data_IF_276477870457
#
_entry.id   IF_276477870457
#
_cell.length_a   1.000
_cell.length_b   1.000
_cell.length_c   1.000
_cell.angle_alpha   90.00
_cell.angle_beta   90.00
_cell.angle_gamma   90.00
#
_symmetry.space_group_name_H-M   'P 1'
#
loop_
_entity.id
_entity.type
_entity.pdbx_description
1 polymer ?
#
# COMPACT_ATOMS: atom_id res chain seq x y z
N UNK A 1 -3.69 -64.12 -6.85
CA UNK A 1 -4.99 -63.92 -8.15
C UNK A 1 -5.01 -62.41 -8.60
N UNK A 2 -4.40 -62.34 -9.45
CA UNK A 2 -4.71 -61.99 -11.22
C UNK A 2 -4.99 -60.67 -11.39
N UNK A 3 -4.34 -60.31 -11.95
CA UNK A 3 -4.02 -59.40 -13.75
C UNK A 3 -5.30 -59.36 -14.27
N UNK A 4 -5.10 -58.39 -14.87
CA UNK A 4 -4.05 -58.46 -15.90
C UNK A 4 -4.58 -56.41 -16.61
N UNK A 5 -3.60 -55.54 -17.49
CA UNK A 5 -3.64 -55.33 -18.87
C UNK A 5 -5.15 -55.05 -19.71
N UNK A 6 -5.35 -54.44 -20.10
CA UNK A 6 -4.03 -53.85 -21.64
C UNK A 6 -5.51 -52.36 -21.89
N UNK A 7 -4.32 -51.26 -22.76
CA UNK A 7 -3.81 -50.97 -24.08
C UNK A 7 -4.91 -50.99 -25.40
N UNK A 8 -4.73 -49.67 -25.88
CA UNK A 8 -4.63 -49.34 -27.21
C UNK A 8 -4.23 -48.21 -27.53
N UNK A 9 -2.77 -48.33 -28.30
CA UNK A 9 -2.16 -47.10 -29.36
C UNK A 9 -2.67 -47.32 -30.48
N UNK A 10 -2.62 -45.82 -30.72
CA UNK A 10 -2.75 -45.97 -32.39
C UNK A 10 -1.52 -44.88 -32.93
N UNK A 11 -0.75 -45.85 -33.81
CA UNK A 11 0.49 -45.42 -34.75
C UNK A 11 -0.02 -45.45 -36.19
N UNK A 12 0.51 -44.42 -37.18
CA UNK A 12 0.99 -44.60 -38.47
C UNK A 12 0.05 -43.86 -39.03
N UNK A 13 0.11 -43.03 -40.04
CA UNK A 13 0.85 -43.25 -40.98
C UNK A 13 1.67 -41.64 -41.84
N UNK A 14 2.51 -41.80 -42.39
CA UNK A 14 3.66 -40.88 -43.33
C UNK A 14 3.52 -41.52 -44.69
N UNK A 15 3.38 -40.82 -45.52
CA UNK A 15 4.08 -40.86 -46.77
C UNK A 15 3.86 -40.00 -47.64
N UNK A 16 5.11 -38.97 -48.36
CA UNK A 16 5.63 -38.82 -49.44
C UNK A 16 4.85 -38.34 -50.99
N UNK A 17 5.31 -37.86 -51.88
CA UNK A 17 6.52 -37.07 -52.32
C UNK A 17 5.88 -36.27 -53.94
N UNK A 18 6.81 -35.75 -54.09
CA UNK A 18 6.73 -35.26 -56.06
C UNK A 18 6.01 -34.58 -56.65
N UNK A 19 5.94 -32.95 -56.91
CA UNK A 19 7.23 -32.68 -57.99
C UNK A 19 6.53 -32.58 -59.73
N UNK A 20 6.67 -31.56 -60.14
CA UNK A 20 6.75 -31.31 -61.88
C UNK A 20 5.25 -30.72 -62.31
N UNK A 21 5.12 -29.91 -63.83
CA UNK A 21 5.64 -28.77 -63.90
C UNK A 21 4.97 -28.50 -65.60
N UNK A 22 5.50 -27.65 -65.62
CA UNK A 22 5.48 -26.59 -67.11
C UNK A 22 4.12 -26.50 -67.43
N UNK A 23 3.15 -25.16 -68.35
CA UNK A 23 4.12 -24.14 -68.60
C UNK A 23 3.43 -23.23 -69.61
N UNK A 24 3.17 -21.90 -69.79
CA UNK A 24 2.83 -21.36 -71.57
C UNK A 24 3.08 -20.22 -71.49
N UNK A 25 3.60 -19.52 -72.60
CA UNK A 25 3.67 -18.08 -73.09
C UNK A 25 3.30 -17.23 -74.16
N UNK A 26 2.97 -16.36 -73.89
CA UNK A 26 3.33 -15.59 -75.09
C UNK A 26 3.28 -13.85 -74.20
N UNK A 27 4.05 -13.46 -75.01
CA UNK A 27 4.44 -11.86 -75.72
C UNK A 27 3.30 -10.58 -76.09
N UNK A 28 3.90 -9.60 -75.53
CA UNK A 28 3.71 -8.41 -76.59
C UNK A 28 4.76 -6.83 -76.40
N UNK A 29 5.47 -6.88 -77.02
CA UNK A 29 6.60 -5.27 -77.53
C UNK A 29 6.26 -3.60 -77.14
N UNK A 30 6.79 -2.96 -76.66
CA UNK A 30 6.38 -1.57 -76.28
C UNK A 30 7.50 -1.14 -76.33
N UNK A 31 8.20 -0.33 -76.97
CA UNK A 31 9.64 0.68 -77.30
C UNK A 31 9.14 1.76 -76.13
N UNK A 32 9.83 2.69 -75.83
CA UNK A 32 10.77 3.78 -75.65
C UNK A 32 11.52 4.23 -74.55
N UNK A 33 12.56 4.66 -74.66
CA UNK A 33 13.36 6.29 -74.54
C UNK A 33 13.99 5.83 -72.66
N UNK A 34 15.00 6.01 -72.87
CA UNK A 34 15.81 6.22 -71.07
C UNK A 34 16.02 7.26 -70.59
N UNK A 35 16.49 7.37 -69.49
CA UNK A 35 17.74 7.39 -69.94
C UNK A 35 18.76 7.37 -68.50
N UNK A 36 20.18 7.42 -68.58
CA UNK A 36 21.20 7.41 -68.10
C UNK A 36 21.47 6.55 -66.58
N UNK A 37 22.18 5.77 -66.28
CA UNK A 37 22.77 4.54 -65.69
C UNK A 37 23.89 5.49 -65.40
N UNK A 38 24.01 6.47 -64.47
CA UNK A 38 25.19 6.60 -63.65
C UNK A 38 25.45 6.34 -62.02
N UNK A 39 26.24 5.11 -61.81
CA UNK A 39 26.12 4.67 -60.33
C UNK A 39 26.63 5.57 -59.50
N UNK A 40 26.05 5.27 -58.41
CA UNK A 40 26.69 6.50 -57.22
C UNK A 40 26.71 5.51 -56.35
N UNK A 41 27.42 4.81 -56.03
CA UNK A 41 27.43 4.13 -54.62
C UNK A 41 28.42 4.94 -53.91
N UNK A 42 27.51 5.68 -52.63
CA UNK A 42 28.41 6.30 -52.19
C UNK A 42 27.92 5.83 -50.73
N UNK A 43 28.72 5.65 -49.80
CA UNK A 43 28.50 5.11 -48.28
C UNK A 43 27.82 5.62 -47.69
N UNK A 44 26.37 5.28 -47.51
CA UNK A 44 24.93 5.88 -46.50
C UNK A 44 25.38 5.62 -45.32
N UNK A 45 26.49 6.54 -44.62
CA UNK A 45 26.50 6.81 -43.08
C UNK A 45 25.08 7.27 -42.75
N UNK A 46 23.80 6.92 -42.54
CA UNK A 46 23.19 7.56 -42.01
C UNK A 46 23.82 7.78 -40.31
N UNK A 47 23.37 9.09 -40.03
CA UNK A 47 23.74 8.99 -38.47
C UNK A 47 23.19 8.09 -37.99
N UNK A 48 23.77 7.65 -37.21
CA UNK A 48 23.45 6.69 -35.37
C UNK A 48 22.98 7.82 -34.64
N UNK A 49 21.16 8.31 -34.62
CA UNK A 49 20.84 8.87 -33.68
C UNK A 49 20.81 8.73 -32.48
N UNK A 50 22.04 8.89 -31.64
CA UNK A 50 21.82 8.74 -30.33
C UNK A 50 20.67 9.12 -29.66
N UNK A 51 20.36 7.91 -29.08
CA UNK A 51 19.13 7.73 -28.29
C UNK A 51 18.99 9.15 -27.13
N UNK A 52 18.46 10.18 -27.39
CA UNK A 52 17.74 10.90 -26.71
C UNK A 52 17.21 10.51 -25.45
N UNK A 53 17.41 10.49 -24.20
CA UNK A 53 16.57 10.13 -23.47
C UNK A 53 15.34 10.43 -23.06
N UNK A 54 14.01 10.09 -23.31
CA UNK A 54 12.60 10.24 -23.25
C UNK A 54 12.87 12.01 -22.39
N UNK A 55 11.82 12.40 -23.18
CA UNK A 55 11.58 13.84 -22.62
C UNK A 55 10.69 13.62 -21.52
N UNK A 56 11.20 14.43 -20.27
CA UNK A 56 9.96 14.38 -19.24
C UNK A 56 9.34 15.44 -19.36
N UNK A 57 7.99 15.53 -19.05
CA UNK A 57 7.32 16.56 -19.06
C UNK A 57 6.67 16.56 -17.85
N UNK A 58 6.56 18.27 -17.27
CA UNK A 58 5.65 18.28 -15.91
C UNK A 58 6.70 18.58 -14.67
N UNK A 59 6.10 18.39 -13.33
CA UNK A 59 7.12 18.78 -12.02
C UNK A 59 7.71 17.70 -12.31
N UNK A 60 9.47 17.78 -12.01
CA UNK A 60 10.89 16.77 -11.69
C UNK A 60 10.99 17.16 -10.28
N UNK A 61 11.06 16.55 -9.33
CA UNK A 61 11.99 17.11 -7.91
C UNK A 61 13.53 15.84 -7.92
N UNK A 62 14.63 16.62 -7.91
CA UNK A 62 15.61 16.05 -7.68
C UNK A 62 16.36 16.16 -8.88
N UNK A 63 17.87 15.17 -9.20
CA UNK A 63 18.37 15.67 -10.71
C UNK A 63 19.38 14.48 -10.76
N UNK A 64 19.05 13.27 -10.08
CA UNK A 64 19.32 11.81 -9.95
C UNK A 64 19.39 11.06 -11.57
N UNK A 65 20.14 10.11 -11.67
CA UNK A 65 19.77 9.35 -13.44
C UNK A 65 18.67 8.48 -12.83
N UNK A 66 18.00 7.76 -12.06
CA UNK A 66 17.06 6.65 -12.13
C UNK A 66 15.94 7.87 -11.89
N UNK A 67 14.99 7.40 -12.78
CA UNK A 67 13.82 7.93 -13.00
C UNK A 67 12.38 7.19 -12.16
N UNK A 68 12.13 7.59 -10.95
CA UNK A 68 10.56 7.49 -10.87
C UNK A 68 9.57 7.89 -10.47
N UNK A 69 8.38 7.58 -10.85
CA UNK A 69 6.98 8.54 -10.98
C UNK A 69 6.55 8.41 -9.42
N UNK A 70 6.54 9.26 -9.56
CA UNK A 70 5.36 10.06 -8.11
C UNK A 70 4.04 10.36 -8.07
N UNK A 71 2.80 9.52 -8.32
CA UNK A 71 1.57 9.60 -8.80
C UNK A 71 0.69 10.22 -7.56
N UNK A 72 0.11 11.27 -7.54
CA UNK A 72 -0.55 11.88 -6.80
C UNK A 72 -1.83 12.32 -7.32
N UNK A 73 -3.13 12.69 -6.37
CA UNK A 73 -4.41 13.03 -6.68
C UNK A 73 -4.46 14.76 -6.73
N UNK A 74 -3.50 15.14 -7.69
CA UNK A 74 -3.49 16.90 -7.40
C UNK A 74 -4.52 18.02 -7.99
N UNK A 75 -5.29 17.39 -9.38
CA UNK A 75 -6.63 17.83 -9.57
C UNK A 75 -7.78 16.29 -9.25
N UNK A 76 -9.17 16.33 -9.01
CA UNK A 76 -10.11 15.54 -8.81
C UNK A 76 -11.36 16.67 -7.74
N UNK A 77 -12.37 15.45 -7.15
CA UNK A 77 -13.55 16.59 -6.74
C UNK A 77 -13.24 16.57 -5.77
N UNK A 78 -12.74 17.63 -5.05
CA UNK A 78 -12.79 17.85 -3.37
C UNK A 78 -11.64 17.94 -2.66
N UNK A 79 -11.75 18.77 -1.86
CA UNK A 79 -10.44 19.70 -1.36
C UNK A 79 -9.39 18.60 -0.17
N UNK A 80 -10.29 17.44 -0.29
CA UNK A 80 -9.40 16.47 0.32
C UNK A 80 -8.02 15.86 -1.26
N UNK A 81 -8.52 16.12 -1.71
CA UNK A 81 -7.46 15.43 -3.12
C UNK A 81 -6.11 16.10 -3.01
N UNK A 82 -6.18 17.56 -3.18
CA UNK A 82 -4.92 18.73 -3.45
C UNK A 82 -4.43 19.08 -2.33
N UNK A 83 -4.98 18.82 -1.00
CA UNK A 83 -4.47 19.08 0.49
C UNK A 83 -3.49 17.94 0.68
N UNK A 84 -3.88 16.53 0.15
CA UNK A 84 -2.90 15.22 0.51
C UNK A 84 -1.98 15.41 -1.01
N UNK A 85 -2.07 15.22 -2.39
CA UNK A 85 -0.93 16.03 -3.26
C UNK A 85 0.08 16.60 -2.61
N UNK A 86 -0.46 17.76 -1.94
CA UNK A 86 0.72 18.83 -1.24
C UNK A 86 1.25 18.36 -0.29
N UNK A 87 0.83 17.70 0.24
CA UNK A 87 1.78 16.84 1.99
C UNK A 87 2.59 15.61 1.32
N UNK A 88 2.10 15.21 0.28
CA UNK A 88 2.72 14.01 -0.27
C UNK A 88 4.01 14.39 -1.21
N UNK A 89 3.60 14.98 -1.83
CA UNK A 89 4.96 16.14 -2.24
C UNK A 89 6.06 16.74 -1.91
N UNK A 90 5.85 17.76 -0.71
CA UNK A 90 6.49 18.18 0.23
C UNK A 90 7.51 17.17 0.89
N UNK A 91 6.52 15.60 1.46
CA UNK A 91 7.45 14.67 1.96
C UNK A 91 8.47 14.44 1.08
N UNK A 92 8.37 14.18 0.10
CA UNK A 92 9.00 13.16 -1.53
C UNK A 92 10.51 14.69 -1.49
N UNK A 93 10.03 15.62 -1.69
CA UNK A 93 11.27 16.57 -1.78
C UNK A 93 11.79 16.76 -0.76
N UNK A 94 11.51 16.76 0.97
CA UNK A 94 12.04 16.32 2.25
C UNK A 94 13.10 15.03 2.27
N UNK A 95 12.47 13.95 1.50
CA UNK A 95 12.80 12.76 1.43
C UNK A 95 14.88 13.05 1.32
N UNK A 96 14.27 13.92 -0.18
CA UNK A 96 15.26 13.91 -1.30
C UNK A 96 16.64 14.88 -0.48
N UNK A 97 15.94 15.62 0.07
CA UNK A 97 17.07 16.40 0.60
C UNK A 97 17.32 16.16 1.79
N UNK A 98 16.91 15.06 2.91
CA UNK A 98 17.91 14.15 3.62
C UNK A 98 18.61 13.35 3.21
N UNK A 99 18.12 12.78 1.56
CA UNK A 99 19.14 11.74 1.61
C UNK A 99 19.99 11.96 0.79
N UNK A 100 21.42 12.20 1.18
CA UNK A 100 22.63 12.50 0.88
C UNK A 100 22.80 11.68 -0.46
N UNK A 101 23.47 12.25 -1.60
CA UNK A 101 23.61 11.66 -2.82
C UNK A 101 22.21 10.96 -3.52
N UNK A 102 21.37 11.37 -3.26
CA UNK A 102 20.34 10.32 -3.99
C UNK A 102 20.28 10.37 -5.42
N UNK A 103 20.12 9.54 -5.59
CA UNK A 103 20.48 9.61 -7.30
C UNK A 103 19.27 8.97 -8.14
N UNK A 104 18.22 9.67 -7.91
CA UNK A 104 16.89 9.87 -8.06
C UNK A 104 16.21 10.89 -8.51
N UNK A 105 15.45 10.99 -9.54
CA UNK A 105 14.48 11.95 -10.14
C UNK A 105 12.67 11.24 -10.02
N UNK A 106 12.43 12.46 -9.20
CA UNK A 106 10.66 11.81 -8.97
C UNK A 106 9.79 12.75 -10.40
N UNK A 107 9.03 11.95 -11.15
CA UNK A 107 8.31 12.62 -12.01
C UNK A 107 6.74 12.62 -11.44
N UNK A 108 6.78 13.56 -10.92
CA UNK A 108 5.74 13.98 -10.48
C UNK A 108 4.05 13.61 -11.60
N UNK A 109 3.06 13.33 -11.48
CA UNK A 109 2.04 12.78 -12.54
C UNK A 109 0.86 13.21 -11.71
N UNK A 110 0.17 13.32 -12.07
CA UNK A 110 -1.50 13.69 -11.73
C UNK A 110 -2.58 12.68 -11.89
N UNK A 111 -3.00 12.35 -10.87
CA UNK A 111 -3.67 10.66 -10.90
C UNK A 111 -5.52 10.84 -11.25
N UNK A 112 -5.72 12.61 -10.87
CA UNK A 112 -7.16 13.23 -10.68
C UNK A 112 -8.06 12.24 -9.38
N UNK A 113 -7.25 11.59 -8.89
CA UNK A 113 -7.92 10.28 -7.89
C UNK A 113 -8.90 9.32 -8.62
N UNK A 114 -8.63 9.47 -9.76
CA UNK A 114 -9.57 8.31 -10.71
C UNK A 114 -8.53 6.96 -11.24
N UNK A 115 -9.60 5.94 -11.24
CA UNK A 115 -8.77 4.96 -12.29
C UNK A 115 -8.15 5.12 -13.59
N UNK A 116 -9.14 5.89 -14.28
CA UNK A 116 -8.52 6.46 -15.92
C UNK A 116 -7.17 7.50 -15.69
N UNK A 117 -6.94 8.56 -14.44
CA UNK A 117 -6.45 8.92 -14.44
C UNK A 117 -4.57 8.57 -13.84
N UNK A 118 -5.02 7.38 -13.03
CA UNK A 118 -4.32 6.24 -12.34
C UNK A 118 -3.41 5.55 -13.57
N UNK A 119 -4.57 5.44 -14.60
CA UNK A 119 -3.83 4.79 -16.04
C UNK A 119 -2.97 5.69 -16.50
N UNK A 120 -3.11 6.78 -16.89
CA UNK A 120 -2.61 7.87 -17.58
C UNK A 120 -1.43 8.61 -16.78
N UNK A 121 -1.39 8.73 -15.80
CA UNK A 121 -0.42 9.16 -15.34
C UNK A 121 1.04 7.92 -15.34
N UNK A 122 0.41 6.14 -15.38
CA UNK A 122 1.58 5.31 -14.56
C UNK A 122 1.78 5.39 -15.85
N UNK A 123 1.60 5.61 -17.41
CA UNK A 123 1.59 5.22 -19.17
C UNK A 123 2.93 6.45 -19.00
N UNK A 124 1.87 7.77 -18.60
CA UNK A 124 3.68 8.83 -18.84
C UNK A 124 4.80 9.05 -17.98
N UNK A 125 4.66 8.37 -16.56
CA UNK A 125 6.22 8.07 -15.81
C UNK A 125 6.67 6.67 -16.46
N UNK A 126 6.25 6.13 -17.09
CA UNK A 126 6.79 4.59 -17.61
C UNK A 126 7.29 5.28 -19.21
N UNK A 127 6.29 5.68 -19.64
CA UNK A 127 6.80 6.45 -21.14
C UNK A 127 7.92 7.20 -20.60
N UNK A 128 8.20 8.17 -19.65
CA UNK A 128 9.03 8.86 -19.59
C UNK A 128 10.62 7.99 -18.72
N UNK A 129 10.39 7.08 -18.25
CA UNK A 129 11.46 6.10 -18.45
C UNK A 129 11.48 5.89 -16.69
N UNK A 130 10.39 5.67 -16.09
CA UNK A 130 10.43 5.70 -14.68
C UNK A 130 10.47 4.06 -14.43
N UNK A 131 11.67 3.32 -13.67
CA UNK A 131 11.54 2.12 -12.95
C UNK A 131 10.59 1.96 -11.83
N UNK A 132 10.14 2.65 -11.22
CA UNK A 132 9.55 2.28 -9.96
C UNK A 132 8.40 3.59 -10.02
N UNK A 133 7.16 2.89 -9.44
CA UNK A 133 6.49 4.01 -9.39
C UNK A 133 6.01 4.05 -7.93
N UNK A 134 5.63 5.10 -7.58
CA UNK A 134 5.56 6.01 -5.87
C UNK A 134 4.28 6.78 -5.81
N UNK A 135 3.11 5.86 -5.42
CA UNK A 135 1.65 6.05 -5.40
C UNK A 135 1.23 5.06 -6.42
N UNK A 136 -0.59 5.44 -6.72
CA UNK A 136 -1.32 6.35 -5.92
C UNK A 136 -1.33 6.78 -4.42
N UNK A 137 -2.44 7.30 -4.08
CA UNK A 137 -3.12 7.49 -2.87
C UNK A 137 -4.39 6.65 -3.06
N UNK A 138 -5.27 6.76 -3.73
CA UNK A 138 -6.42 6.33 -3.77
C UNK A 138 -6.65 4.67 -4.90
N UNK A 139 -7.49 4.24 -3.81
CA UNK A 139 -7.45 2.72 -4.79
C UNK A 139 -7.67 2.10 -5.88
N UNK A 140 -8.91 3.14 -6.37
CA UNK A 140 -8.94 3.34 -7.69
C UNK A 140 -7.95 3.47 -8.64
N UNK A 141 -7.56 4.70 -8.78
CA UNK A 141 -6.10 5.20 -8.84
C UNK A 141 -5.20 4.32 -8.89
N UNK A 142 -5.02 3.54 -7.76
CA UNK A 142 -3.96 2.59 -7.46
C UNK A 142 -4.12 1.15 -8.63
N UNK A 143 -5.37 0.66 -8.70
CA UNK A 143 -5.72 -0.42 -9.74
C UNK A 143 -5.44 0.32 -11.49
N UNK A 144 -5.87 1.77 -11.50
CA UNK A 144 -5.84 1.97 -12.63
C UNK A 144 -3.85 2.12 -13.56
N UNK A 145 -3.17 2.38 -12.22
CA UNK A 145 -1.88 2.49 -12.63
C UNK A 145 -1.21 0.97 -12.62
N UNK A 146 -1.96 0.48 -11.33
CA UNK A 146 -0.97 -1.34 -11.84
C UNK A 146 -1.11 -1.90 -12.90
N UNK A 147 -2.56 -1.13 -13.26
CA UNK A 147 -3.14 -2.29 -14.89
C UNK A 147 -1.87 -1.92 -15.45
N UNK A 148 -1.21 -0.65 -16.00
CA UNK A 148 -0.62 -0.25 -16.99
C UNK A 148 0.84 -1.00 -16.48
N UNK A 149 1.51 -0.87 -15.13
CA UNK A 149 2.76 -0.80 -14.80
C UNK A 149 2.82 -2.50 -15.24
N UNK A 150 2.06 -3.19 -14.61
CA UNK A 150 2.30 -4.88 -14.73
C UNK A 150 2.55 -5.42 -16.46
N UNK A 151 1.83 -4.70 -16.98
CA UNK A 151 2.74 -4.93 -18.75
C UNK A 151 4.10 -4.57 -18.94
N UNK A 152 4.72 -3.69 -18.42
CA UNK A 152 5.80 -3.26 -18.42
C UNK A 152 6.90 -3.98 -17.11
N UNK A 153 6.44 -4.36 -16.45
CA UNK A 153 6.89 -4.99 -15.15
C UNK A 153 7.60 -4.05 -14.70
N UNK A 154 7.16 -2.74 -14.08
CA UNK A 154 7.50 -1.61 -13.00
C UNK A 154 6.57 -1.76 -11.84
N UNK A 155 7.24 -2.33 -11.19
CA UNK A 155 6.72 -1.99 -9.99
C UNK A 155 5.83 -1.06 -9.02
N UNK A 156 4.61 -0.96 -8.35
CA UNK A 156 4.27 0.08 -7.64
C UNK A 156 4.36 0.33 -6.39
N UNK A 157 4.96 1.14 -5.48
CA UNK A 157 4.20 1.20 -4.33
C UNK A 157 2.88 1.96 -3.89
N UNK A 158 2.19 1.61 -3.81
CA UNK A 158 0.40 2.87 -3.51
C UNK A 158 0.61 3.30 -2.36
N UNK A 159 -0.28 4.42 -1.88
CA UNK A 159 -0.82 4.35 -0.64
C UNK A 159 -1.64 3.98 -0.13
N UNK A 160 -2.83 3.53 -0.77
CA UNK A 160 -3.65 3.03 -0.25
C UNK A 160 -3.77 2.18 1.18
N UNK A 161 -5.16 2.22 1.80
CA UNK A 161 -5.37 1.00 2.66
C UNK A 161 -6.35 0.18 2.44
N UNK A 162 -6.87 -0.15 0.94
CA UNK A 162 -7.63 -0.91 0.23
C UNK A 162 -6.75 -1.86 -0.04
N UNK A 163 -6.62 -3.09 0.85
CA UNK A 163 -5.40 -4.43 0.52
C UNK A 163 -6.25 -4.74 -0.85
N UNK A 164 -7.70 -4.78 -1.16
CA UNK A 164 -7.76 -5.56 -2.38
C UNK A 164 -7.15 -5.06 -3.62
N UNK A 165 -6.43 -3.92 -3.79
CA UNK A 165 -5.33 -3.49 -5.17
C UNK A 165 -3.88 -4.15 -4.56
N UNK A 166 -3.43 -4.57 -3.67
CA UNK A 166 -2.58 -5.19 -3.48
C UNK A 166 -2.13 -6.26 -4.52
N UNK A 167 -0.73 -6.94 -4.70
CA UNK A 167 -0.78 -8.21 -4.84
C UNK A 167 -0.04 -7.87 -6.57
N UNK A 168 0.25 -8.99 -7.23
CA UNK A 168 0.76 -8.72 -8.44
C UNK A 168 1.72 -7.59 -9.58
N UNK A 169 2.65 -7.03 -8.20
CA UNK A 169 3.85 -5.99 -8.81
C UNK A 169 3.46 -5.02 -8.10
N UNK A 170 2.31 -4.72 -7.54
CA UNK A 170 1.80 -3.81 -6.60
C UNK A 170 2.13 -4.14 -5.36
N UNK A 171 2.99 -3.32 -4.18
CA UNK A 171 2.52 -3.02 -2.44
C UNK A 171 2.40 -1.72 -1.96
N UNK A 172 1.77 -2.88 -0.98
CA UNK A 172 0.94 -1.26 -0.60
C UNK A 172 1.42 -0.56 0.89
N UNK A 173 2.14 0.85 0.55
CA UNK A 173 2.62 0.99 2.07
C UNK A 173 2.08 1.75 2.47
N UNK A 174 1.27 1.45 3.68
CA UNK A 174 0.09 2.31 4.27
C UNK A 174 0.16 1.94 5.59
N UNK A 175 -1.07 2.80 6.32
CA UNK A 175 -1.47 1.85 8.06
C UNK A 175 -2.58 0.72 7.50
N UNK A 176 -2.18 -0.30 7.24
CA UNK A 176 -3.20 -1.38 7.14
C UNK A 176 -4.01 -2.10 8.52
N UNK A 177 -5.08 -2.59 8.10
CA UNK A 177 -5.95 -3.54 9.31
C UNK A 177 -5.16 -4.14 9.79
N UNK A 178 -4.79 -5.00 8.97
CA UNK A 178 -3.91 -6.34 9.18
C UNK A 178 -2.65 -6.38 10.72
N UNK A 179 -2.35 -5.03 10.15
CA UNK A 179 -1.09 -4.83 11.17
C UNK A 179 -1.48 -4.70 12.47
N UNK A 180 -2.34 -3.43 12.27
CA UNK A 180 -3.06 -2.98 13.98
C UNK A 180 -3.87 -3.84 14.77
N UNK A 181 -4.85 -4.81 13.94
CA UNK A 181 -5.54 -6.15 14.44
C UNK A 181 -4.27 -7.16 15.03
N UNK A 182 -3.18 -7.56 14.41
CA UNK A 182 -2.63 -8.49 14.88
C UNK A 182 -1.98 -7.98 16.08
N UNK A 183 -1.62 -6.48 16.02
CA UNK A 183 -0.37 -6.37 16.69
C UNK A 183 -0.99 -6.27 18.61
N UNK A 184 -2.18 -5.82 18.16
CA UNK A 184 -3.27 -5.21 19.71
C UNK A 184 -3.90 -6.16 20.13
N UNK A 185 -4.45 -7.41 19.23
CA UNK A 185 -4.89 -8.80 19.74
C UNK A 185 -3.65 -9.93 20.53
N UNK A 186 -2.36 -9.82 19.72
CA UNK A 186 -1.49 -10.07 20.14
C UNK A 186 -0.92 -9.90 21.82
N UNK A 187 -1.12 -8.14 21.72
CA UNK A 187 -0.57 -7.70 23.09
C UNK A 187 -1.77 -8.26 23.84
N UNK A 188 -3.22 -7.79 23.85
CA UNK A 188 -4.15 -7.99 24.55
C UNK A 188 -3.78 -9.20 25.15
N UNK A 189 -3.42 -10.62 24.41
CA UNK A 189 -3.56 -11.98 24.77
C UNK A 189 -2.24 -12.29 25.79
N UNK A 190 -1.26 -11.35 25.27
CA UNK A 190 -0.37 -11.61 26.12
C UNK A 190 -0.53 -10.69 27.85
N UNK A 191 -1.56 -9.71 27.96
CA UNK A 191 -1.72 -9.16 29.29
C UNK A 191 -3.08 -10.29 29.72
N UNK A 192 -2.98 -11.58 29.56
CA UNK A 192 -4.28 -12.22 29.66
C UNK A 192 -5.83 -12.31 29.77
N UNK A 193 -5.93 -11.39 28.76
CA UNK A 193 -7.18 -10.96 28.33
C UNK A 193 -7.56 -12.36 27.12
N UNK A 194 -8.49 -12.62 27.97
CA UNK A 194 -8.84 -14.32 26.49
C UNK A 194 -10.30 -13.98 26.18
N UNK A 195 -11.28 -13.03 26.33
CA UNK A 195 -12.58 -13.08 25.74
C UNK A 195 -12.92 -12.18 25.64
N UNK A 196 -12.80 -12.09 24.32
CA UNK A 196 -13.37 -10.81 23.03
C UNK A 196 -14.82 -10.31 22.65
N UNK A 197 -15.34 -9.30 22.49
CA UNK A 197 -16.13 -8.45 21.43
C UNK A 197 -15.86 -7.82 20.87
N UNK A 198 -15.88 -7.58 19.29
CA UNK A 198 -15.78 -6.08 18.29
C UNK A 198 -17.24 -5.56 18.02
N UNK A 199 -16.92 -4.38 18.08
CA UNK A 199 -17.96 -3.21 17.24
C UNK A 199 -16.82 -2.45 16.07
N UNK A 200 -17.54 -2.97 14.79
CA UNK A 200 -17.02 -2.63 13.82
C UNK A 200 -18.21 -1.90 12.34
N UNK A 201 -17.57 -1.24 11.84
CA UNK A 201 -18.34 -0.52 11.04
C UNK A 201 -18.44 -1.70 9.69
N UNK A 202 -19.55 -1.35 8.98
CA UNK A 202 -20.15 -2.14 8.28
C UNK A 202 -20.14 -1.61 6.60
N UNK A 203 -18.33 -1.62 6.20
CA UNK A 203 -17.78 -1.23 5.17
C UNK A 203 -16.51 -2.67 5.10
N UNK A 204 -15.86 -2.12 3.67
CA UNK A 204 -14.72 -2.86 2.87
C UNK A 204 -13.72 -3.08 4.28
N UNK A 205 -13.29 -1.52 5.16
CA UNK A 205 -12.61 -1.52 6.35
C UNK A 205 -12.59 -2.69 7.19
N UNK A 206 -14.19 -2.91 7.83
CA UNK A 206 -14.60 -3.44 8.89
C UNK A 206 -14.53 -4.78 8.34
N UNK A 207 -14.79 -4.92 7.07
CA UNK A 207 -14.88 -6.70 6.94
C UNK A 207 -13.27 -7.18 6.82
N UNK A 208 -12.29 -6.60 6.36
CA UNK A 208 -10.60 -6.89 6.60
C UNK A 208 -10.59 -6.64 8.05
N UNK A 209 -10.54 -5.99 8.81
CA UNK A 209 -10.79 -6.10 9.90
C UNK A 209 -11.30 -6.89 11.16
N UNK A 210 -12.25 -7.34 10.83
CA UNK A 210 -13.42 -8.96 11.24
C UNK A 210 -12.37 -10.34 10.96
N UNK A 211 -12.06 -10.17 9.91
CA UNK A 211 -11.64 -11.46 9.14
C UNK A 211 -9.91 -11.46 9.91
N UNK A 212 -9.23 -10.58 9.95
CA UNK A 212 -7.76 -10.53 10.64
C UNK A 212 -8.40 -10.64 12.66
N UNK A 213 -9.23 -9.67 13.41
CA UNK A 213 -9.43 -10.27 14.18
C UNK A 213 -9.32 -11.62 14.78
N UNK A 214 -10.66 -12.10 13.84
CA UNK A 214 -11.08 -13.82 14.21
C UNK A 214 -9.88 -14.46 14.07
N UNK A 215 -8.54 -14.31 13.10
CA UNK A 215 -7.89 -15.58 12.72
C UNK A 215 -6.70 -14.62 14.34
N UNK A 216 -6.61 -13.33 14.44
CA UNK A 216 -5.43 -13.10 15.72
C UNK A 216 -6.26 -13.92 16.85
N UNK A 217 -7.45 -13.69 17.52
CA UNK A 217 -7.94 -14.09 18.58
C UNK A 217 -7.68 -15.71 18.61
N UNK A 218 -7.96 -15.99 17.01
CA UNK A 218 -7.82 -17.67 17.14
C UNK A 218 -6.71 -18.05 17.46
N UNK A 219 -5.81 -17.43 17.30
CA UNK A 219 -4.23 -17.97 17.47
C UNK A 219 -3.45 -17.68 18.83
N UNK A 220 -4.18 -16.72 19.60
CA UNK A 220 -4.26 -16.66 21.12
C UNK A 220 -4.95 -17.54 21.81
N UNK A 221 -5.69 -18.47 21.43
CA UNK A 221 -6.69 -19.40 22.37
C UNK A 221 -7.38 -18.60 23.43
N UNK A 222 -8.08 -17.23 22.44
CA UNK A 222 -9.05 -16.51 23.12
C UNK A 222 -10.45 -16.94 22.45
N UNK A 223 -11.16 -16.52 22.93
CA UNK A 223 -12.91 -16.75 22.71
C UNK A 223 -13.40 -15.50 21.78
N UNK A 224 -14.44 -15.61 21.25
CA UNK A 224 -15.15 -14.59 20.60
C UNK A 224 -16.48 -14.21 21.15
N UNK A 225 -16.68 -13.98 21.84
CA UNK A 225 -18.31 -13.60 22.37
C UNK A 225 -19.05 -13.08 21.43
N UNK A 226 -19.14 -11.94 20.60
CA UNK A 226 -19.56 -11.16 19.72
C UNK A 226 -19.04 -10.51 18.99
N UNK A 227 -19.68 -10.04 17.67
CA UNK A 227 -19.02 -9.24 16.80
C UNK A 227 -20.62 -8.60 16.54
N UNK A 228 -20.57 -6.91 16.82
CA UNK A 228 -21.43 -6.37 15.86
C UNK A 228 -21.27 -5.43 14.73
N UNK A 229 -21.71 -5.21 13.51
CA UNK A 229 -21.34 -4.46 12.78
C UNK A 229 -22.33 -3.16 12.46
N UNK A 230 -21.99 -1.90 12.57
CA UNK A 230 -22.82 -1.01 12.57
C UNK A 230 -22.66 -0.26 11.12
N UNK A 231 -23.70 0.74 11.10
CA UNK A 231 -23.56 1.42 9.77
C UNK A 231 -22.66 3.10 9.79
N UNK A 232 -21.66 2.56 9.55
CA UNK A 232 -20.11 4.31 9.44
C UNK A 232 -21.32 5.43 9.39
N UNK A 233 -21.33 6.63 10.30
CA UNK A 233 -21.87 7.65 10.22
C UNK A 233 -23.98 7.78 11.20
N UNK A 234 -23.99 6.26 11.55
CA UNK A 234 -25.33 6.40 11.85
C UNK A 234 -25.00 6.17 13.57
N UNK A 235 -25.47 7.28 14.30
CA UNK A 235 -25.41 7.65 15.36
C UNK A 235 -26.46 6.60 16.24
N UNK A 236 -27.56 6.21 15.57
CA UNK A 236 -28.87 5.53 16.36
C UNK A 236 -28.31 4.01 16.06
N UNK A 237 -27.85 3.91 15.27
CA UNK A 237 -26.88 2.52 14.64
C UNK A 237 -26.34 1.91 15.48
N UNK A 238 -25.29 2.46 15.76
CA UNK A 238 -23.93 2.47 16.54
C UNK A 238 -24.50 2.30 17.89
N UNK A 239 -25.51 2.90 18.61
CA UNK A 239 -26.14 3.07 19.69
C UNK A 239 -26.75 1.69 19.94
N UNK A 240 -27.94 1.01 19.04
CA UNK A 240 -28.53 -0.06 18.44
C UNK A 240 -27.72 -1.14 18.89
N UNK A 241 -25.97 -0.87 17.89
CA UNK A 241 -25.34 -1.77 18.15
C UNK A 241 -24.56 -2.09 19.51
N UNK A 242 -24.46 -1.38 20.19
CA UNK A 242 -23.81 -0.87 21.28
C UNK A 242 -25.11 -1.50 22.70
N UNK A 243 -25.83 -0.86 22.78
CA UNK A 243 -26.96 -1.90 23.52
C UNK A 243 -26.95 -3.55 23.72
N UNK A 244 -26.67 -4.12 22.48
CA UNK A 244 -27.02 -5.39 22.07
C UNK A 244 -25.79 -5.95 22.93
N UNK A 245 -24.54 -5.32 22.29
CA UNK A 245 -23.30 -5.77 22.84
C UNK A 245 -23.11 -5.64 24.18
N UNK A 246 -23.79 -4.70 24.68
CA UNK A 246 -24.41 -4.95 26.31
C UNK A 246 -24.78 -5.81 27.27
N UNK A 247 -25.70 -6.54 25.94
CA UNK A 247 -26.28 -7.86 27.24
C UNK A 247 -25.25 -8.94 27.73
N UNK A 248 -24.15 -9.01 26.64
CA UNK A 248 -23.40 -10.24 26.52
C UNK A 248 -21.63 -9.67 27.59
N UNK A 249 -22.00 -7.60 27.61
CA UNK A 249 -20.41 -7.66 27.57
C UNK A 249 -19.71 -7.96 29.36
N UNK A 250 -20.50 -8.41 30.07
CA UNK A 250 -20.05 -8.99 31.19
C UNK A 250 -19.47 -10.80 31.07
N UNK A 251 -19.15 -11.20 29.77
CA UNK A 251 -18.39 -12.41 29.45
C UNK A 251 -17.22 -12.04 28.76
N UNK A 252 -17.12 -10.67 28.45
CA UNK A 252 -15.57 -10.50 27.51
C UNK A 252 -14.91 -9.23 28.57
N UNK A 253 -13.72 -9.95 28.68
CA UNK A 253 -12.76 -9.07 29.10
C UNK A 253 -12.35 -7.80 27.91
N UNK A 254 -12.36 -8.20 26.70
CA UNK A 254 -11.87 -7.05 25.76
C UNK A 254 -12.70 -6.50 25.06
N UNK A 255 -13.05 -5.51 24.40
CA UNK A 255 -13.47 -4.54 23.38
C UNK A 255 -12.82 -4.13 22.66
N UNK A 256 -12.91 -4.89 21.18
CA UNK A 256 -12.13 -4.15 19.96
C UNK A 256 -13.06 -3.09 19.21
N UNK A 257 -12.76 -2.06 18.93
CA UNK A 257 -13.80 -0.62 18.27
C UNK A 257 -12.36 0.12 17.46
N UNK A 258 -11.82 -0.88 16.01
CA UNK A 258 -11.07 -0.20 15.38
C UNK A 258 -11.11 1.17 14.56
N UNK A 259 -12.29 1.58 14.76
CA UNK A 259 -12.59 3.23 14.23
C UNK A 259 -11.95 4.45 15.18
N UNK A 260 -11.56 5.29 14.42
CA UNK A 260 -11.26 6.70 15.29
C UNK A 260 -12.22 7.65 15.95
N UNK A 261 -11.62 8.33 16.11
CA UNK A 261 -12.83 10.12 16.06
C UNK A 261 -13.61 10.08 17.42
N UNK A 262 -14.95 9.76 16.99
CA UNK A 262 -16.02 9.51 18.45
C UNK A 262 -16.57 8.30 18.68
N UNK A 263 -16.44 7.39 17.83
CA UNK A 263 -17.24 6.24 17.72
C UNK A 263 -16.70 5.20 18.98
N UNK A 264 -15.41 5.49 19.52
CA UNK A 264 -15.15 4.44 20.64
C UNK A 264 -15.24 5.15 22.29
N UNK A 265 -15.57 6.74 22.64
CA UNK A 265 -16.05 7.45 23.44
C UNK A 265 -17.84 7.18 23.30
N UNK A 266 -18.39 7.40 22.23
CA UNK A 266 -19.63 7.62 22.29
C UNK A 266 -20.20 5.61 22.67
N UNK A 267 -19.12 4.36 22.20
CA UNK A 267 -19.53 3.22 22.60
C UNK A 267 -19.74 2.97 24.35
N UNK A 268 -18.37 3.64 25.27
CA UNK A 268 -18.35 3.68 25.97
C UNK A 268 -19.21 4.67 27.34
N UNK A 269 -19.96 5.77 26.52
CA UNK A 269 -21.25 6.16 27.05
C UNK A 269 -22.07 5.45 26.97
N UNK A 270 -22.27 4.94 25.79
CA UNK A 270 -23.83 3.86 25.70
C UNK A 270 -24.27 2.63 26.66
N UNK A 271 -22.52 2.06 26.87
CA UNK A 271 -22.61 0.81 27.35
C UNK A 271 -22.49 1.24 29.22
N UNK A 272 -22.08 2.60 29.62
CA UNK A 272 -22.46 2.69 30.99
C UNK A 272 -23.94 3.45 31.26
N UNK A 273 -24.48 4.02 30.29
CA UNK A 273 -25.88 4.49 30.51
C UNK A 273 -26.77 3.28 30.79
N UNK A 274 -26.63 2.01 29.78
CA UNK A 274 -27.65 0.96 29.62
C UNK A 274 -27.12 0.14 31.64
N UNK A 275 -26.19 0.58 32.15
CA UNK A 275 -25.65 -0.23 33.85
C UNK A 275 -25.22 -1.10 33.09
N UNK A 276 -24.38 -1.68 32.31
CA UNK A 276 -23.80 -2.76 31.60
C UNK A 276 -22.87 -3.11 32.71
N UNK A 277 -22.24 -4.21 33.17
CA UNK A 277 -21.25 -4.73 33.93
C UNK A 277 -20.12 -4.62 33.20
N UNK A 278 -19.52 -3.55 33.13
CA UNK A 278 -18.60 -3.82 32.40
C UNK A 278 -17.02 -4.23 33.52
N UNK A 279 -17.05 -4.23 34.17
CA UNK A 279 -16.09 -4.91 35.42
C UNK A 279 -14.39 -4.60 34.89
N UNK A 280 -13.84 -5.44 34.27
CA UNK A 280 -12.26 -5.23 33.93
C UNK A 280 -11.99 -5.24 32.67
N UNK A 281 -13.13 -4.75 31.68
CA UNK A 281 -13.45 -4.63 30.31
C UNK A 281 -12.01 -3.86 30.00
N UNK A 282 -11.28 -4.57 28.94
CA UNK A 282 -10.28 -3.41 28.28
C UNK A 282 -10.77 -3.09 27.31
N UNK A 283 -10.82 -1.59 26.74
CA UNK A 283 -11.13 -1.07 25.32
C UNK A 283 -9.33 -1.18 24.37
N UNK A 284 -9.64 -1.71 23.29
CA UNK A 284 -8.49 -2.06 21.98
C UNK A 284 -9.22 -1.59 21.01
N UNK A 285 -8.23 -0.98 20.14
CA UNK A 285 -8.67 -0.01 18.76
C UNK A 285 -7.49 0.06 17.95
N UNK A 286 -7.29 0.28 16.89
CA UNK A 286 -6.42 0.85 15.96
C UNK A 286 -5.52 2.10 16.00
N UNK A 287 -4.53 2.33 15.27
CA UNK A 287 -3.97 3.43 14.97
C UNK A 287 -4.73 4.64 14.92
N UNK A 288 -6.04 4.35 14.38
CA UNK A 288 -6.91 5.64 14.34
C UNK A 288 -7.29 6.36 15.85
N UNK A 289 -6.69 5.73 16.75
CA UNK A 289 -6.91 6.33 18.18
C UNK A 289 -6.46 7.53 18.51
N UNK A 290 -5.27 7.55 17.52
CA UNK A 290 -4.21 8.52 17.78
C UNK A 290 -4.59 9.99 17.50
N UNK A 291 -6.02 10.37 18.01
CA UNK A 291 -6.38 11.80 18.26
C UNK A 291 -6.88 12.73 18.93
N UNK A 292 -6.93 13.92 19.11
CA UNK A 292 -7.46 14.65 20.50
C UNK A 292 -9.24 13.71 20.90
N UNK A 293 -9.46 13.66 19.58
CA UNK A 293 -11.19 13.21 19.80
C UNK A 293 -11.12 11.88 21.18
N UNK A 294 -10.15 10.71 20.69
CA UNK A 294 -10.04 9.72 21.50
C UNK A 294 -9.24 9.72 22.79
N UNK A 295 -8.04 10.71 22.59
CA UNK A 295 -6.70 10.75 23.72
C UNK A 295 -7.59 11.28 24.73
N UNK A 296 -8.08 12.95 24.34
CA UNK A 296 -8.66 13.89 25.58
C UNK A 296 -9.65 13.28 26.12
N UNK A 297 -10.47 11.61 25.79
CA UNK A 297 -11.32 11.76 26.32
C UNK A 297 -11.58 10.41 27.42
N UNK A 298 -11.80 11.17 28.54
CA UNK A 298 -11.50 10.81 30.17
C UNK A 298 -12.30 8.95 29.89
N UNK A 299 -13.56 8.80 29.05
CA UNK A 299 -13.89 6.68 28.87
C UNK A 299 -12.63 6.42 28.68
N UNK A 300 -12.19 6.82 28.24
CA UNK A 300 -10.73 6.33 27.24
C UNK A 300 -9.97 5.67 27.94
N UNK A 301 -9.39 6.42 28.61
CA UNK A 301 -8.76 6.23 29.84
C UNK A 301 -8.19 4.77 30.02
N UNK A 302 -6.69 4.19 30.14
CA UNK A 302 -6.62 2.81 30.21
C UNK A 302 -6.49 1.89 29.01
N UNK A 303 -7.27 2.93 27.84
CA UNK A 303 -7.41 1.86 26.99
C UNK A 303 -6.03 1.68 25.73
N UNK A 304 -6.37 0.48 24.99
CA UNK A 304 -4.85 0.30 24.43
C UNK A 304 -5.03 0.74 23.10
N UNK A 305 -3.91 0.62 22.03
CA UNK A 305 -4.16 1.00 20.52
C UNK A 305 -2.62 0.61 20.23
N UNK A 306 -2.19 0.04 19.15
CA UNK A 306 -1.21 -0.26 18.47
C UNK A 306 -0.83 1.63 17.82
N UNK A 307 0.32 1.76 17.21
CA UNK A 307 0.94 2.96 16.93
C UNK A 307 2.59 2.38 15.96
N UNK A 308 2.96 3.24 15.22
CA UNK A 308 4.32 3.52 14.96
C UNK A 308 4.97 4.23 15.94
N UNK A 309 6.02 4.39 16.28
CA UNK A 309 6.50 5.43 17.71
C UNK A 309 6.56 6.68 17.17
N UNK A 310 6.20 7.66 18.19
CA UNK A 310 6.35 8.52 17.82
C UNK A 310 7.27 9.66 17.80
N UNK A 311 8.45 9.04 18.56
CA UNK A 311 9.42 10.41 18.66
C UNK A 311 9.97 10.27 17.48
N UNK A 312 10.06 9.63 16.47
CA UNK A 312 10.81 9.97 14.83
C UNK A 312 9.83 10.61 13.78
N UNK A 313 8.59 10.60 14.21
CA UNK A 313 7.08 11.71 13.71
C UNK A 313 7.76 12.76 14.09
N UNK A 314 7.66 12.66 15.54
CA UNK A 314 7.40 14.31 16.07
C UNK A 314 8.71 15.00 15.48
N UNK A 315 10.04 14.40 15.47
CA UNK A 315 11.07 15.59 14.87
C UNK A 315 10.84 15.42 13.25
N UNK A 316 10.51 14.37 12.51
CA UNK A 316 9.77 14.70 11.42
C UNK A 316 8.74 15.89 11.17
N UNK A 317 8.26 15.72 11.73
CA UNK A 317 6.68 17.02 12.14
C UNK A 317 7.14 18.20 12.36
N UNK A 318 8.29 18.30 13.15
CA UNK A 318 8.54 19.98 13.80
C UNK A 318 9.39 20.19 12.12
N UNK A 319 10.52 19.17 11.40
CA UNK A 319 11.04 19.55 10.52
C UNK A 319 10.47 19.79 9.40
N UNK A 320 8.92 19.29 8.90
CA UNK A 320 8.12 19.27 8.02
C UNK A 320 7.23 21.32 8.36
N UNK A 321 7.02 21.24 9.56
CA UNK A 321 6.29 22.80 10.37
C UNK A 321 7.26 23.76 10.08
N UNK A 322 8.74 23.77 9.93
CA UNK A 322 9.29 24.48 9.85
C UNK A 322 9.79 24.76 7.99
N UNK A 323 9.49 23.94 7.35
CA UNK A 323 10.00 23.69 5.95
C UNK A 323 8.63 24.40 5.42
N UNK A 324 7.53 24.25 5.99
CA UNK A 324 6.01 24.48 5.52
C UNK A 324 4.94 24.96 6.10
N UNK A 325 4.82 25.36 7.10
CA UNK A 325 4.48 26.31 7.82
C UNK A 325 3.31 25.48 8.79
N UNK A 326 2.84 24.80 8.56
CA UNK A 326 1.88 23.82 8.97
C UNK A 326 2.31 22.23 9.45
N UNK A 327 1.75 21.52 10.78
CA UNK A 327 2.15 20.52 10.83
C UNK A 327 1.57 18.90 10.09
N UNK A 328 2.20 18.42 9.47
CA UNK A 328 2.07 17.49 8.49
C UNK A 328 1.17 16.53 9.15
N UNK A 329 -0.18 16.08 9.01
CA UNK A 329 -0.64 14.59 9.07
C UNK A 329 0.37 13.25 8.63
N UNK A 330 -0.17 12.69 9.97
CA UNK A 330 0.65 11.41 9.87
C UNK A 330 0.82 10.76 8.75
N UNK A 331 0.26 10.75 7.40
CA UNK A 331 0.62 9.52 5.95
C UNK A 331 1.38 10.40 5.55
N UNK A 332 1.49 12.22 5.60
CA UNK A 332 2.77 12.02 4.84
C UNK A 332 4.33 11.38 5.13
N UNK A 333 4.30 11.10 6.45
CA UNK A 333 5.56 9.51 6.51
C UNK A 333 5.70 8.98 5.14
N UNK A 334 4.71 8.15 4.79
CA UNK A 334 4.60 7.46 3.59
C UNK A 334 5.27 7.89 2.61
N UNK A 335 4.95 8.51 1.89
CA UNK A 335 5.74 9.48 0.82
C UNK A 335 7.24 9.60 1.18
N UNK A 336 7.45 9.89 2.25
CA UNK A 336 9.06 10.51 2.50
C UNK A 336 9.63 8.53 2.57
N UNK A 337 9.15 8.06 3.57
CA UNK A 337 9.54 6.82 3.81
C UNK A 337 9.66 5.92 2.36
N UNK A 338 8.71 6.00 0.95
CA UNK A 338 9.19 5.73 -0.26
C UNK A 338 9.56 6.36 -0.82
N UNK A 339 10.14 7.41 -1.22
CA UNK A 339 11.35 8.33 -1.55
C UNK A 339 12.58 7.48 -0.62
N UNK A 340 12.98 7.48 0.52
CA UNK A 340 13.50 7.21 1.13
C UNK A 340 14.50 5.55 0.24
N UNK A 341 13.31 4.71 0.72
CA UNK A 341 13.46 3.72 0.41
C UNK A 341 13.73 3.51 -1.23
N UNK A 342 13.04 4.14 -2.09
CA UNK A 342 14.14 4.20 -3.69
C UNK A 342 15.25 4.96 -3.88
N UNK A 343 15.17 6.14 -3.30
CA UNK A 343 16.96 6.74 -3.45
C UNK A 343 17.81 5.22 -2.64
N UNK A 344 17.51 4.59 -1.36
CA UNK A 344 18.18 3.72 -0.65
C UNK A 344 18.93 2.62 -1.37
N UNK A 345 17.25 1.57 -2.35
CA UNK A 345 17.68 0.50 -3.28
C UNK A 345 18.44 1.03 -3.99
N UNK A 346 18.31 1.95 -5.27
CA UNK A 346 19.58 2.72 -5.86
C UNK A 346 20.60 2.58 -5.81
N UNK A 347 20.61 3.17 -4.45
CA UNK A 347 22.43 3.28 -4.12
C UNK A 347 23.25 1.45 -3.36
N UNK A 348 21.97 0.74 -3.00
CA UNK A 348 22.59 -0.62 -2.15
C UNK A 348 21.89 -1.68 -3.17
N UNK A 349 21.36 -1.63 -4.00
CA UNK A 349 20.58 -3.03 -4.60
C UNK A 349 21.03 -3.34 -6.02
N UNK A 350 21.99 -1.99 -6.71
CA UNK A 350 22.41 -2.23 -8.16
C UNK A 350 21.37 -2.16 -9.21
N UNK A 351 21.63 -3.28 -9.92
CA UNK A 351 20.80 -3.48 -11.34
C UNK A 351 19.59 -4.53 -10.60
N UNK A 352 19.51 -5.18 -9.79
CA UNK A 352 18.68 -6.10 -8.92
C UNK A 352 17.33 -5.24 -8.00
N UNK A 353 17.74 -3.63 -8.18
CA UNK A 353 16.69 -2.50 -7.39
C UNK A 353 15.40 -2.93 -8.16
N UNK A 354 14.62 -2.58 -6.82
CA UNK A 354 12.92 -2.52 -7.24
C UNK A 354 11.95 -3.81 -7.97
N UNK A 355 13.31 -5.14 -8.08
CA UNK A 355 12.59 -6.51 -8.28
C UNK A 355 11.59 -6.94 -6.84
N UNK A 356 10.90 -7.65 -7.37
CA UNK A 356 10.28 -7.90 -6.33
C UNK A 356 10.79 -8.75 -5.16
N UNK A 357 12.03 -9.70 -5.63
CA UNK A 357 12.79 -9.73 -4.26
C UNK A 357 13.58 -8.81 -3.46
N UNK A 358 13.90 -8.01 -4.88
CA UNK A 358 14.35 -6.75 -3.39
C UNK A 358 13.17 -6.04 -2.23
N UNK A 359 12.19 -5.34 -2.83
CA UNK A 359 10.82 -5.09 -2.11
C UNK A 359 10.59 -5.54 -1.10
N UNK A 360 10.12 -7.59 -1.57
CA UNK A 360 9.92 -8.30 -0.24
C UNK A 360 11.11 -9.00 0.92
N UNK A 361 12.16 -8.02 0.62
CA UNK A 361 12.66 -8.48 1.45
C UNK A 361 12.05 -8.77 3.20
N UNK A 362 12.88 -9.80 3.48
CA UNK A 362 12.18 -10.32 5.20
C UNK A 362 12.92 -9.47 6.42
N UNK A 363 13.86 -8.83 5.98
CA UNK A 363 14.48 -8.12 7.09
C UNK A 363 14.03 -6.83 6.77
N UNK A 364 13.44 -6.18 5.47
CA UNK A 364 12.45 -4.91 5.97
C UNK A 364 13.52 -3.96 5.77
N UNK A 365 12.44 -2.42 5.80
CA UNK A 365 13.45 -1.56 5.84
C UNK A 365 12.82 -0.61 6.58
N UNK A 366 13.48 0.42 7.06
CA UNK A 366 13.34 1.32 8.07
C UNK A 366 13.08 2.84 7.81
N UNK A 367 12.00 2.92 7.78
CA UNK A 367 11.39 4.31 7.90
C UNK A 367 11.31 5.23 8.97
N UNK A 368 10.73 6.69 8.98
CA UNK A 368 10.57 7.45 10.02
C UNK A 368 9.40 6.70 11.03
N UNK A 369 8.99 5.73 10.48
CA UNK A 369 7.90 4.98 11.48
C UNK A 369 8.23 3.66 11.79
N UNK A 370 9.60 3.98 11.70
CA UNK A 370 10.62 2.15 12.46
C UNK A 370 10.58 1.68 10.92
N UNK A 371 10.55 -0.22 11.64
CA UNK A 371 10.89 -1.05 10.45
C UNK A 371 9.17 -1.35 9.70
N UNK A 372 9.56 -1.67 8.19
CA UNK A 372 8.36 -1.79 7.77
C UNK A 372 9.17 -2.93 6.59
N UNK A 373 8.01 -3.94 6.04
CA UNK A 373 8.16 -4.63 4.83
C UNK A 373 7.16 -5.16 3.92
N UNK A 374 7.73 -5.06 2.79
CA UNK A 374 6.46 -5.96 1.81
C UNK A 374 6.11 -7.08 2.25
N UNK A 375 5.28 -7.63 2.20
CA UNK A 375 5.21 -9.41 2.14
C UNK A 375 4.88 -9.34 0.66
N UNK A 376 4.92 -10.86 0.00
CA UNK A 376 4.59 -11.43 -1.28
C UNK A 376 3.19 -11.10 -1.90
N UNK A 377 2.27 -10.77 -1.37
CA UNK A 377 0.90 -10.39 -1.41
C UNK A 377 0.80 -9.57 -1.77
N UNK A 378 1.92 -8.00 -1.69
CA UNK A 378 1.74 -6.52 -1.44
C UNK A 378 1.33 -5.91 -0.82
N UNK A 379 0.85 -6.56 0.54
CA UNK A 379 0.71 -6.28 1.66
C UNK A 379 1.91 -5.39 2.78
N UNK A 380 1.66 -4.48 3.42
CA UNK A 380 2.92 -3.82 3.82
C UNK A 380 2.77 -4.44 5.81
N UNK A 381 3.47 -4.93 6.60
CA UNK A 381 4.01 -5.23 7.88
C UNK A 381 4.96 -4.29 8.04
N UNK A 382 4.07 -3.43 9.96
CA UNK A 382 5.00 -2.37 10.14
C UNK A 382 5.27 -3.18 11.69
N UNK A 383 6.46 -2.43 12.13
CA UNK A 383 6.72 -2.50 13.40
C UNK A 383 6.01 -1.87 14.30
N UNK A 384 5.06 -1.75 15.08
CA UNK A 384 3.98 -1.21 15.20
C UNK A 384 4.12 -1.40 17.67
N UNK A 385 4.13 -0.22 17.92
CA UNK A 385 4.15 -0.15 19.44
C UNK A 385 2.91 -0.36 20.02
N UNK A 386 1.94 -0.58 21.19
CA UNK A 386 1.50 -0.58 21.89
C UNK A 386 1.12 0.85 22.80
N UNK A 387 -0.16 1.53 22.58
CA UNK A 387 0.17 2.69 23.74
C UNK A 387 -0.84 2.60 24.71
N UNK A 388 -1.26 2.91 25.91
CA UNK A 388 -1.90 3.43 26.51
C UNK A 388 -2.27 4.78 26.11
N UNK A 389 -4.02 5.02 26.38
CA UNK A 389 -4.31 6.15 26.68
C UNK A 389 -4.25 6.67 28.15
N UNK A 390 -3.96 7.75 28.88
CA UNK A 390 -3.58 8.83 29.72
C UNK A 390 -4.64 9.42 30.29
N UNK A 391 -4.82 9.53 31.45
CA UNK A 391 -5.25 10.66 32.48
C UNK A 391 -4.88 11.99 31.87
N UNK A 392 -4.12 12.07 31.26
CA UNK A 392 -3.55 13.70 30.93
C UNK A 392 -3.73 14.32 29.94
N UNK A 393 -4.63 12.84 28.63
CA UNK A 393 -4.89 13.14 27.33
C UNK A 393 -3.84 12.54 26.38
N UNK A 394 -2.91 11.94 27.11
CA UNK A 394 -1.70 11.21 25.94
C UNK A 394 -2.16 9.63 25.43
N UNK A 395 -0.93 9.63 24.69
CA UNK A 395 -0.54 8.21 24.68
C UNK A 395 1.26 7.53 25.18
N UNK A 396 0.91 7.31 25.88
CA UNK A 396 2.41 6.51 26.81
C UNK A 396 2.10 4.78 26.24
N UNK A 397 3.70 4.28 25.56
CA UNK A 397 4.20 3.56 25.52
C UNK A 397 4.28 2.41 26.31
N UNK A 398 3.11 1.49 26.24
CA UNK A 398 2.87 0.41 27.26
C UNK A 398 4.13 -1.37 26.72
N UNK A 399 4.54 -0.89 25.36
CA UNK A 399 4.97 -2.23 24.47
C UNK A 399 5.74 -1.54 23.46
N UNK A 400 7.40 -1.33 23.20
CA UNK A 400 8.17 -0.63 22.45
C UNK A 400 7.55 -1.53 20.79
N UNK A 401 7.74 -0.72 19.88
CA UNK A 401 7.63 -0.98 18.68
C UNK A 401 9.05 -2.08 18.83
N UNK A 402 8.79 -3.17 17.84
CA UNK A 402 9.91 -4.15 17.48
C UNK A 402 11.10 -3.34 16.25
N UNK A 403 12.68 -3.09 16.58
CA UNK A 403 13.30 -2.80 16.12
C UNK A 403 13.88 -3.16 14.91
N UNK A 404 13.22 -4.99 14.60
CA UNK A 404 13.43 -5.89 13.10
C UNK A 404 12.69 -6.74 13.00
N UNK A 405 12.33 -7.47 11.79
CA UNK A 405 11.50 -8.39 11.36
C UNK A 405 11.91 -9.64 11.99
N UNK A 406 13.22 -10.07 12.46
CA UNK A 406 13.86 -10.84 12.96
C UNK A 406 13.59 -11.35 14.27
N UNK A 407 13.23 -12.77 14.41
CA UNK A 407 13.03 -13.60 15.83
C UNK A 407 13.87 -13.02 16.91
N UNK A 408 12.93 -11.99 18.11
CA UNK A 408 14.33 -12.21 19.44
C UNK A 408 13.96 -13.91 19.70
N UNK A 409 15.20 -14.42 19.73
CA UNK A 409 15.75 -15.01 20.53
C UNK A 409 15.49 -15.04 22.27
#
# INVERSE_FOLDING_TARGET
>A
MSALQNASRGHFLKRTLQVVGLGITAVLAGCMAGPNYSNVYGPSTSPFEADTPPQVSGEVIGSGAVRVGLLLPMSGDGQTAGSVATLFKNSAQMALNDFQGADIQLLVKDTGGTFEGGQAAASAAIAEGAELILGPVFAQAVEGASSVARSSGIPVVGFSSDTSVAGNGTYLLSYLPESDVNRIVSYAANQERRSFAALLPNNSYGAVAEATFRQAVGRTNGRIVMVERYKPGDASDIRSKVTNLGRSIGQVDTLFIPEGGGVPPFAMQVLTENAANIGELKLIGSGQWNTPEVLQSPVMVGSWFPGPDNRSFDQFSQRYTSAFGQPPARNASLAYDATILAAGLVRSAGPDRFTDRVLTNKDGFLGIDGVFRFTSAGMSERGLAVYAVTSQGKAEPVAAAPRSFAPQF
#
